data_IF_926415283515
#
_entry.id   IF_926415283515
#
_cell.length_a   1.000
_cell.length_b   1.000
_cell.length_c   1.000
_cell.angle_alpha   90.00
_cell.angle_beta   90.00
_cell.angle_gamma   90.00
#
_symmetry.space_group_name_H-M   'P 1'
#
loop_
_entity.id
_entity.type
_entity.pdbx_description
1 polymer ?
#
# COMPACT_ATOMS: atom_id res chain seq x y z
N UNK A 1 13.40 3.97 7.87
CA UNK A 1 12.97 3.90 7.04
C UNK A 1 11.61 5.04 6.43
N UNK A 2 10.56 4.77 6.95
CA UNK A 2 9.24 6.06 6.75
C UNK A 2 9.63 6.98 7.85
N UNK A 3 9.50 8.73 7.05
CA UNK A 3 9.75 9.99 8.03
C UNK A 3 8.47 10.34 8.47
N UNK A 4 7.42 10.24 7.71
CA UNK A 4 5.85 10.33 8.44
C UNK A 4 5.12 8.78 8.45
N UNK A 5 4.35 8.95 9.66
CA UNK A 5 3.29 8.03 9.58
C UNK A 5 2.26 8.80 10.66
N UNK A 6 0.76 8.77 9.54
CA UNK A 6 -0.24 9.22 10.47
C UNK A 6 -1.46 8.74 10.13
N UNK A 7 -2.51 8.75 11.16
CA UNK A 7 -3.62 8.26 10.98
C UNK A 7 -4.65 9.08 9.95
N UNK A 8 -5.56 8.52 9.65
CA UNK A 8 -6.46 9.48 8.66
C UNK A 8 -7.75 10.25 9.52
N UNK A 9 -8.40 10.52 9.28
CA UNK A 9 -9.56 11.30 9.90
C UNK A 9 -11.01 10.99 9.37
N UNK A 10 -11.56 10.73 10.49
CA UNK A 10 -13.05 10.68 10.09
C UNK A 10 -13.87 11.38 9.05
N UNK A 11 -14.43 10.81 8.51
CA UNK A 11 -15.04 11.68 7.71
C UNK A 11 -16.76 10.60 7.35
N UNK A 12 -17.81 10.76 8.18
CA UNK A 12 -18.94 9.94 8.01
C UNK A 12 -19.48 10.48 6.94
N UNK A 13 -20.35 8.98 6.23
CA UNK A 13 -20.92 8.80 4.65
C UNK A 13 -21.76 10.17 4.60
N UNK A 14 -22.71 10.57 5.44
CA UNK A 14 -23.84 11.67 5.22
C UNK A 14 -23.04 12.66 4.78
N UNK A 15 -21.73 13.17 5.53
CA UNK A 15 -20.84 14.52 4.92
C UNK A 15 -20.28 14.52 3.83
N UNK A 16 -20.07 13.30 3.19
CA UNK A 16 -18.85 12.92 1.74
C UNK A 16 -19.92 13.53 0.94
N UNK A 17 -18.96 14.60 0.53
CA UNK A 17 -19.51 15.41 -0.61
C UNK A 17 -18.99 14.57 -1.84
N UNK A 18 -19.51 14.65 -3.46
CA UNK A 18 -18.93 13.85 -4.03
C UNK A 18 -17.96 14.27 -4.98
N UNK A 19 -16.78 13.48 -5.82
CA UNK A 19 -15.33 14.32 -6.37
C UNK A 19 -15.02 13.35 -6.83
N UNK A 20 -13.42 13.79 -6.84
CA UNK A 20 -12.35 12.77 -7.55
C UNK A 20 -11.22 12.29 -6.90
N UNK A 21 -11.45 12.78 -5.41
CA UNK A 21 -10.43 11.98 -4.48
C UNK A 21 -10.91 11.25 -4.02
N UNK A 22 -10.23 9.39 -4.32
CA UNK A 22 -10.44 8.47 -3.76
C UNK A 22 -10.37 8.58 -1.87
N UNK A 23 -11.06 8.24 -1.57
CA UNK A 23 -11.18 8.06 0.17
C UNK A 23 -10.99 6.34 0.69
N UNK A 24 -10.67 5.75 1.45
CA UNK A 24 -9.22 5.06 2.08
C UNK A 24 -10.02 4.83 3.14
N UNK A 25 -10.54 3.71 3.35
CA UNK A 25 -10.72 3.29 4.51
C UNK A 25 -10.72 1.58 4.63
N UNK A 26 -10.93 0.98 6.33
CA UNK A 26 -10.51 -0.38 6.36
C UNK A 26 -11.41 -1.29 5.63
N UNK A 27 -10.54 -2.22 4.83
CA UNK A 27 -11.32 -3.37 4.00
C UNK A 27 -10.19 -3.89 2.50
N UNK A 28 -10.71 -5.06 2.04
CA UNK A 28 -9.89 -4.88 0.82
C UNK A 28 -10.59 -5.01 -0.16
N UNK A 29 -12.01 -4.72 -0.56
CA UNK A 29 -12.42 -4.25 -1.79
C UNK A 29 -11.97 -3.25 -2.08
N UNK A 30 -11.83 -2.98 -3.86
CA UNK A 30 -11.08 -2.41 -4.31
C UNK A 30 -9.93 -1.55 -3.84
N UNK A 31 -8.80 -2.63 -2.71
CA UNK A 31 -8.11 -2.31 -2.10
C UNK A 31 -8.27 -1.12 -0.64
N UNK A 32 -9.61 -1.31 -0.19
CA UNK A 32 -10.02 -0.54 0.56
C UNK A 32 -10.36 1.14 0.08
N UNK A 33 -10.54 1.66 -1.28
CA UNK A 33 -11.18 2.48 -1.63
C UNK A 33 -12.49 2.55 -1.83
N UNK A 34 -13.40 3.31 -0.43
CA UNK A 34 -14.77 3.27 -0.26
C UNK A 34 -15.73 4.16 -0.88
N UNK A 35 -15.14 4.96 -1.27
CA UNK A 35 -15.89 6.24 -2.26
C UNK A 35 -14.42 7.32 -2.93
N UNK A 36 -15.32 8.16 -3.62
CA UNK A 36 -14.59 9.12 -4.20
C UNK A 36 -15.30 10.77 -3.77
N UNK A 37 -14.65 11.57 -3.09
CA UNK A 37 -15.14 12.77 -2.65
C UNK A 37 -13.98 14.00 -2.93
N UNK A 38 -14.74 15.38 -2.48
CA UNK A 38 -14.34 16.40 -2.87
C UNK A 38 -13.50 17.62 -1.65
N UNK A 39 -14.38 17.06 -0.06
CA UNK A 39 -14.31 16.97 1.23
C UNK A 39 -13.27 16.66 1.91
N UNK A 40 -11.99 15.73 1.99
CA UNK A 40 -11.20 15.04 3.00
C UNK A 40 -10.99 15.87 3.82
N UNK A 41 -11.05 15.07 5.02
CA UNK A 41 -10.64 15.55 5.84
C UNK A 41 -9.09 15.49 6.08
N UNK A 42 -8.45 14.77 5.77
CA UNK A 42 -7.29 14.23 5.88
C UNK A 42 -6.84 13.67 4.39
N UNK A 43 -6.10 14.18 4.24
CA UNK A 43 -5.42 14.46 2.40
C UNK A 43 -3.86 14.05 3.13
N UNK A 44 -3.30 12.71 1.50
CA UNK A 44 -2.10 12.37 1.79
C UNK A 44 -1.39 12.28 0.39
N UNK A 45 -0.16 12.24 0.19
CA UNK A 45 0.35 11.97 -1.13
C UNK A 45 0.27 11.23 -1.79
N UNK A 46 0.55 10.92 -3.24
CA UNK A 46 0.90 9.57 -3.96
C UNK A 46 2.30 9.02 -2.46
N UNK A 47 2.45 7.83 -3.53
CA UNK A 47 3.43 7.22 -3.09
C UNK A 47 3.88 6.74 -1.54
N UNK A 48 2.73 6.18 -0.73
CA UNK A 48 2.80 5.78 0.15
C UNK A 48 1.61 5.03 0.46
N UNK A 49 2.11 3.99 1.87
CA UNK A 49 1.28 2.61 2.06
C UNK A 49 0.12 3.26 2.95
N UNK A 50 -0.87 2.11 2.73
CA UNK A 50 -2.11 2.49 3.34
C UNK A 50 -1.98 1.32 4.27
N UNK A 51 -2.24 1.02 5.99
CA UNK A 51 -2.45 -0.28 6.95
C UNK A 51 -3.66 -0.08 7.25
N UNK A 52 -5.07 -0.70 7.81
CA UNK A 52 -5.60 -0.55 7.74
C UNK A 52 -5.84 -1.56 9.37
N UNK A 53 -7.01 -1.26 10.36
CA UNK A 53 -7.33 -1.77 11.62
C UNK A 53 -7.15 -2.83 11.36
N UNK A 54 -7.65 -3.83 10.11
CA UNK A 54 -7.43 -5.35 10.41
C UNK A 54 -5.86 -5.84 9.47
N UNK A 55 -4.81 -5.14 9.32
CA UNK A 55 -3.77 -5.01 8.82
C UNK A 55 -3.42 -5.44 7.33
N UNK A 56 -4.55 -4.88 7.05
CA UNK A 56 -4.61 -5.46 5.05
C UNK A 56 -3.59 -3.66 4.78
N UNK A 57 -2.64 -3.90 3.93
CA UNK A 57 -1.35 -3.30 3.28
C UNK A 57 -1.79 -2.79 2.33
N UNK A 58 -1.62 -1.84 1.43
CA UNK A 58 -1.68 -1.68 -0.09
C UNK A 58 -0.69 -0.16 -0.36
N UNK A 59 -0.35 -0.01 -1.63
CA UNK A 59 0.62 0.81 -1.73
C UNK A 59 -0.28 1.72 -3.07
N UNK A 60 0.08 2.91 -2.51
CA UNK A 60 -1.08 3.68 -3.30
C UNK A 60 -0.24 4.63 -4.08
N UNK A 61 -0.17 4.70 -5.45
CA UNK A 61 0.99 5.34 -6.30
C UNK A 61 -0.34 6.97 -7.09
N UNK A 62 -1.12 7.18 -6.16
CA UNK A 62 -2.02 8.60 -6.17
C UNK A 62 -1.67 9.29 -4.74
N UNK A 63 -2.81 10.52 -4.68
CA UNK A 63 -2.99 11.22 -3.61
C UNK A 63 -4.20 10.93 -3.20
N UNK A 64 -4.61 10.53 -2.01
CA UNK A 64 -5.92 10.34 -1.89
C UNK A 64 -6.28 10.69 -0.41
N UNK A 65 -7.69 10.87 0.57
CA UNK A 65 -8.38 11.08 1.53
C UNK A 65 -8.20 9.47 2.17
N UNK A 66 -7.88 9.55 3.61
CA UNK A 66 -8.05 8.45 5.04
C UNK A 66 -9.11 8.17 5.64
N UNK A 67 -9.97 7.58 5.62
CA UNK A 67 -10.02 7.65 7.65
C UNK A 67 -9.57 7.20 8.69
N UNK A 68 -9.96 7.06 9.63
CA UNK A 68 -9.76 7.25 10.87
C UNK A 68 -9.38 5.66 11.34
N UNK A 69 -9.72 4.78 10.57
CA UNK A 69 -9.45 3.30 10.40
C UNK A 69 -8.35 3.11 9.59
N UNK A 70 -7.60 4.09 9.23
CA UNK A 70 -6.34 3.94 8.08
C UNK A 70 -5.46 4.40 8.59
N UNK A 71 -3.67 4.19 8.96
CA UNK A 71 -2.16 4.48 9.44
C UNK A 71 -2.07 4.67 7.72
N UNK A 72 -1.34 5.61 7.48
CA UNK A 72 -0.67 5.81 6.34
C UNK A 72 1.22 6.54 6.47
N UNK A 73 1.77 5.29 5.44
CA UNK A 73 3.15 5.87 5.59
C UNK A 73 3.82 6.19 4.20
N UNK A 74 4.54 7.34 4.37
CA UNK A 74 4.99 7.66 3.21
C UNK A 74 6.87 8.67 3.69
N UNK A 75 7.62 8.95 2.58
CA UNK A 75 8.61 9.81 2.66
C UNK A 75 8.34 11.21 1.73
N UNK A 76 8.76 11.98 2.23
CA UNK A 76 8.82 13.55 1.15
C UNK A 76 9.46 13.22 0.42
N UNK A 77 9.37 14.18 -0.67
CA UNK A 77 9.83 13.91 -2.70
C UNK A 77 11.44 13.77 -2.12
N UNK A 78 12.27 14.46 -1.43
CA UNK A 78 13.58 14.17 -1.56
C UNK A 78 14.39 13.15 -0.96
N UNK A 79 13.25 11.99 -0.42
CA UNK A 79 13.49 11.01 0.33
C UNK A 79 12.98 9.53 -0.08
N UNK A 80 12.34 10.05 -1.44
CA UNK A 80 11.13 9.10 -1.74
C UNK A 80 11.70 7.52 -2.55
N UNK A 81 11.00 6.55 -2.24
CA UNK A 81 11.07 5.63 -2.50
C UNK A 81 10.63 4.92 -3.26
N UNK A 82 11.47 3.90 -4.75
CA UNK A 82 10.80 3.72 -5.91
C UNK A 82 9.68 2.71 -6.30
N UNK A 83 8.99 2.70 -7.15
CA UNK A 83 7.48 2.15 -6.31
C UNK A 83 7.63 0.60 -6.49
N UNK A 84 8.72 0.16 -6.89
CA UNK A 84 9.23 -1.11 -6.80
C UNK A 84 9.72 -1.31 -5.18
N UNK A 85 10.23 -0.53 -5.00
CA UNK A 85 10.77 -0.80 -3.22
C UNK A 85 9.57 -0.87 -2.25
N UNK A 86 8.56 0.56 -2.43
CA UNK A 86 7.41 0.50 -2.36
C UNK A 86 6.18 -0.79 -2.18
N UNK A 87 6.27 -1.73 -2.99
CA UNK A 87 5.50 -2.54 -3.44
C UNK A 87 6.11 -3.83 -2.75
N UNK A 88 7.80 -3.66 -2.67
CA UNK A 88 8.58 -4.90 -1.90
C UNK A 88 8.07 -4.87 -0.62
N UNK A 89 8.08 -3.04 0.32
CA UNK A 89 7.52 -2.57 2.02
C UNK A 89 6.10 -2.98 2.21
N UNK A 90 5.68 -2.81 1.38
CA UNK A 90 3.72 -3.23 1.43
C UNK A 90 3.59 -4.47 1.58
N UNK A 91 4.47 -5.61 0.95
CA UNK A 91 4.70 -6.83 0.97
C UNK A 91 4.89 -7.80 2.48
N UNK A 92 5.80 -6.32 3.04
CA UNK A 92 6.86 -7.17 3.77
C UNK A 92 5.66 -6.85 4.96
N UNK A 93 5.36 -5.08 5.28
CA UNK A 93 4.35 -5.12 5.74
C UNK A 93 2.88 -6.25 6.30
N UNK A 94 2.07 -6.53 5.12
CA UNK A 94 0.92 -7.25 5.25
C UNK A 94 1.82 -8.67 5.90
N UNK A 95 2.68 -9.48 5.78
CA UNK A 95 3.29 -10.89 5.72
C UNK A 95 3.71 -10.60 7.35
N UNK A 96 4.23 -9.08 7.86
CA UNK A 96 4.72 -9.01 9.37
C UNK A 96 3.26 -9.15 10.46
N UNK A 97 2.26 -8.96 9.64
CA UNK A 97 0.94 -8.61 10.56
C UNK A 97 -0.21 -9.62 10.28
N UNK A 98 -0.02 -10.47 9.02
CA UNK A 98 -0.83 -11.74 8.49
C UNK A 98 -1.52 -12.42 9.98
N UNK A 99 -2.76 -12.55 9.98
CA UNK A 99 -3.68 -13.10 10.76
C UNK A 99 -3.45 -12.94 12.18
N UNK A 100 -2.64 -11.63 11.89
CA UNK A 100 -2.90 -11.21 13.66
C UNK A 100 -3.83 -10.21 14.19
N UNK A 101 -4.76 -9.38 13.39
CA UNK A 101 -5.48 -9.22 13.50
C UNK A 101 -6.89 -9.37 13.24
N UNK A 102 -8.32 -8.83 13.69
CA UNK A 102 -9.31 -9.25 13.15
C UNK A 102 -10.61 -8.39 14.22
N UNK A 103 -12.03 -8.42 14.08
CA UNK A 103 -12.98 -7.59 14.60
C UNK A 103 -12.84 -7.41 16.07
N UNK A 104 -12.17 -8.64 16.91
CA UNK A 104 -11.83 -8.64 17.90
C UNK A 104 -10.87 -7.97 18.56
N UNK A 105 -9.78 -8.09 17.70
CA UNK A 105 -8.31 -7.74 18.07
C UNK A 105 -8.34 -6.87 16.37
N UNK A 106 -8.64 -5.39 17.00
CA UNK A 106 -7.72 -4.49 15.79
C UNK A 106 -6.41 -3.70 16.48
N UNK A 107 -6.14 -3.50 15.08
CA UNK A 107 -4.44 -2.90 14.96
C UNK A 107 -4.68 -1.21 14.92
N UNK A 108 -4.14 -0.77 16.15
CA UNK A 108 -3.93 0.60 16.76
C UNK A 108 -3.09 1.33 16.13
N UNK A 109 -3.18 3.03 16.32
CA UNK A 109 -2.01 3.70 15.52
C UNK A 109 -0.66 3.44 16.67
N UNK A 110 -0.52 3.66 17.63
CA UNK A 110 0.29 3.45 18.60
C UNK A 110 1.05 1.83 18.37
N UNK A 111 -0.04 0.98 17.99
CA UNK A 111 0.50 -0.51 18.00
C UNK A 111 1.60 -0.88 16.53
N UNK A 112 1.05 0.16 15.83
CA UNK A 112 1.90 -0.30 14.33
C UNK A 112 3.52 0.13 14.69
N UNK A 113 3.69 1.10 15.30
CA UNK A 113 5.41 1.46 15.38
C UNK A 113 6.12 0.70 16.14
N UNK A 114 5.36 -0.60 16.72
CA UNK A 114 5.83 -1.58 17.46
C UNK A 114 5.85 -3.04 16.28
N UNK A 115 5.81 -2.76 15.05
CA UNK A 115 5.39 -3.75 14.10
C UNK A 115 7.02 -4.31 13.97
N UNK A 116 7.76 -5.38 13.67
CA UNK A 116 8.91 -5.58 13.41
C UNK A 116 8.53 -6.67 11.94
N UNK A 117 9.37 -5.91 11.04
CA UNK A 117 9.08 -6.41 9.48
C UNK A 117 10.97 -7.16 9.23
N UNK A 118 10.46 -8.45 8.68
CA UNK A 118 11.90 -8.50 8.05
C UNK A 118 12.10 -8.37 7.06
N UNK A 119 13.14 -8.13 6.43
CA UNK A 119 13.57 -7.19 4.99
C UNK A 119 14.87 -7.88 4.75
N UNK A 120 14.98 -7.94 3.45
CA UNK A 120 16.62 -8.47 2.73
C UNK A 120 17.27 -7.41 3.24
N UNK A 121 18.83 -7.93 3.82
CA UNK A 121 19.58 -6.91 4.20
C UNK A 121 21.21 -7.23 3.91
N UNK A 122 21.85 -6.32 3.31
CA UNK A 122 23.17 -6.18 3.02
C UNK A 122 23.86 -6.95 4.20
N UNK A 123 24.88 -7.12 3.99
CA UNK A 123 25.94 -7.99 4.66
C UNK A 123 26.34 -7.12 5.93
N UNK A 124 26.07 -5.77 6.20
CA UNK A 124 26.31 -5.05 6.69
C UNK A 124 25.06 -4.73 7.63
N UNK A 125 24.00 -5.97 7.61
CA UNK A 125 22.86 -5.57 8.21
C UNK A 125 21.68 -4.60 8.06
N UNK A 126 21.81 -3.57 7.17
CA UNK A 126 21.03 -2.33 6.18
C UNK A 126 19.94 -3.26 5.81
N UNK A 127 18.99 -2.36 5.59
CA UNK A 127 17.71 -2.55 4.76
C UNK A 127 18.19 -2.72 2.89
N UNK A 128 18.71 -3.93 2.40
CA UNK A 128 19.11 -4.00 1.04
C UNK A 128 18.10 -3.07 -0.26
N UNK A 129 17.78 -2.18 -0.31
CA UNK A 129 16.54 -1.19 -1.20
C UNK A 129 17.20 -2.12 -2.50
N UNK A 130 18.27 -1.91 -3.31
CA UNK A 130 18.56 -2.09 -4.42
C UNK A 130 18.07 -3.57 -4.54
N UNK A 131 18.56 -4.58 -4.01
CA UNK A 131 17.75 -6.21 -4.28
C UNK A 131 16.34 -6.31 -4.24
N UNK A 132 15.83 -5.79 -2.99
CA UNK A 132 14.60 -5.25 -3.15
C UNK A 132 13.42 -4.57 -4.46
N UNK A 133 14.16 -3.85 -5.19
CA UNK A 133 13.93 -2.78 -6.18
C UNK A 133 13.96 -4.02 -7.20
N UNK A 134 15.15 -4.84 -7.45
CA UNK A 134 15.77 -6.00 -8.61
C UNK A 134 14.70 -6.83 -8.33
N UNK A 135 14.33 -7.62 -7.39
CA UNK A 135 13.48 -8.71 -7.53
C UNK A 135 12.01 -8.43 -7.81
N UNK A 136 11.57 -7.20 -7.39
CA UNK A 136 10.02 -6.60 -7.92
C UNK A 136 10.07 -6.45 -8.90
N UNK A 137 11.58 -5.72 -9.45
CA UNK A 137 11.26 -5.81 -11.51
C UNK A 137 11.40 -7.17 -11.88
N UNK A 138 11.63 -7.72 -11.54
CA UNK A 138 12.17 -9.24 -12.03
C UNK A 138 11.07 -10.06 -11.82
N UNK A 139 10.84 -10.24 -10.62
CA UNK A 139 8.74 -10.87 -11.24
C UNK A 139 7.64 -9.73 -12.22
N UNK A 140 8.07 -8.69 -11.98
CA UNK A 140 7.10 -7.85 -12.71
C UNK A 140 7.26 -8.35 -14.47
N UNK A 141 8.66 -8.37 -14.91
CA UNK A 141 9.63 -8.84 -16.11
C UNK A 141 8.46 -10.30 -16.70
N UNK A 142 8.69 -11.19 -15.53
CA UNK A 142 8.87 -13.17 -15.79
C UNK A 142 6.76 -12.60 -16.19
N UNK A 143 5.95 -11.77 -15.10
CA UNK A 143 4.69 -11.76 -15.45
C UNK A 143 4.57 -11.66 -16.46
N UNK A 144 5.02 -9.93 -17.10
CA UNK A 144 4.27 -9.50 -18.47
C UNK A 144 5.12 -10.22 -19.51
N UNK A 145 6.09 -11.29 -19.78
CA UNK A 145 6.28 -11.86 -20.65
C UNK A 145 5.45 -13.10 -20.48
N UNK A 146 4.80 -13.45 -19.48
CA UNK A 146 4.13 -14.37 -19.90
C UNK A 146 2.57 -14.31 -20.30
N UNK A 147 2.07 -12.63 -19.51
CA UNK A 147 1.11 -12.11 -20.22
C UNK A 147 1.10 -12.01 -21.88
N UNK A 148 2.40 -11.64 -22.81
CA UNK A 148 2.93 -11.48 -23.91
C UNK A 148 2.37 -12.61 -24.38
N UNK A 149 2.92 -14.06 -24.01
CA UNK A 149 3.15 -15.43 -24.48
C UNK A 149 1.60 -15.70 -24.56
N UNK A 150 0.91 -15.36 -23.70
CA UNK A 150 -0.52 -16.04 -24.10
C UNK A 150 -1.14 -15.45 -24.73
N UNK A 151 -1.29 -13.84 -25.09
CA UNK A 151 -1.99 -13.41 -26.08
C UNK A 151 -1.52 -13.77 -26.99
N UNK A 152 -0.22 -14.00 -27.65
CA UNK A 152 0.37 -14.67 -28.87
C UNK A 152 0.01 -15.79 -29.37
N UNK A 153 -0.36 -16.28 -28.39
CA UNK A 153 -1.14 -17.85 -28.60
C UNK A 153 -2.67 -18.09 -28.87
N UNK A 154 -3.28 -17.08 -28.00
CA UNK A 154 -4.55 -16.49 -28.62
C UNK A 154 -5.05 -16.06 -29.98
N UNK A 155 -4.07 -15.44 -30.28
CA UNK A 155 -4.32 -14.89 -31.49
C UNK A 155 -4.11 -15.64 -32.80
N UNK A 156 -2.94 -16.50 -32.37
CA UNK A 156 -2.54 -17.77 -33.67
C UNK A 156 -3.62 -18.38 -33.49
N UNK A 157 -4.65 -18.75 -32.57
CA UNK A 157 -5.26 -19.65 -32.15
C UNK A 157 -7.08 -19.31 -32.70
N UNK A 158 -6.91 -18.18 -33.22
CA UNK A 158 -7.62 -17.14 -33.79
C UNK A 158 -7.95 -16.73 -35.39
N UNK A 159 -7.18 -17.40 -35.93
CA UNK A 159 -6.92 -17.50 -37.30
C UNK A 159 -6.51 -18.82 -37.99
#
# INVERSE_FOLDING_TARGET
>A
MFKYIQQGRRLKKEDQISGDIPFVMAGTTNTGVANYVSNPVAQFPKNAITMDIFGNAFYRSYAFGAGDDTGVYWNPPENEYSREIMLFLTTAMSKSVFKKFSYGKKLRSSQSLKIKMKLLATPDGQPDFDTMQTLISAVQKQVIKDVVKYTEQKMAESH
#
